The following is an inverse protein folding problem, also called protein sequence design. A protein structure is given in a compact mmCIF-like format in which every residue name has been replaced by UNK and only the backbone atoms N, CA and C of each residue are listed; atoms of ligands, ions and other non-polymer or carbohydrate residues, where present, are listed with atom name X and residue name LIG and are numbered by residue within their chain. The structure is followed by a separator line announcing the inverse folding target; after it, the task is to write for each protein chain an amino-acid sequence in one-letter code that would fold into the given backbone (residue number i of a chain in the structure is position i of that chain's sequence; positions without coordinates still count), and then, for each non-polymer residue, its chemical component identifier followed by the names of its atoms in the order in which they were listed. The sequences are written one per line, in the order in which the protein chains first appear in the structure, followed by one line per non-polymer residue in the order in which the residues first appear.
data_IF_002286559358
#
_entry.id   IF_002286559358
#
_cell.length_a   1.000
_cell.length_b   1.000
_cell.length_c   1.000
_cell.angle_alpha   90.00
_cell.angle_beta   90.00
_cell.angle_gamma   90.00
#
_symmetry.space_group_name_H-M   'P 1'
#
loop_
_entity.id
_entity.type
_entity.pdbx_description
1 polymer ?
#
# COMPACT_ATOMS: atom_id res chain seq x y z
N UNK A 1 14.67 -25.77 5.24
CA UNK A 1 14.70 -24.40 5.79
C UNK A 1 13.39 -24.07 5.50
N UNK A 2 12.87 -23.89 7.01
CA UNK A 2 10.97 -23.26 6.76
C UNK A 2 11.04 -21.75 7.02
N UNK A 3 10.70 -21.03 6.36
CA UNK A 3 10.88 -19.66 6.05
C UNK A 3 8.83 -19.71 6.36
N UNK A 4 8.71 -18.80 8.11
CA UNK A 4 7.78 -18.47 8.64
C UNK A 4 8.14 -17.32 9.31
N UNK A 5 7.81 -16.22 8.98
CA UNK A 5 8.04 -15.11 9.98
C UNK A 5 7.01 -13.74 10.03
N UNK A 6 7.03 -12.94 8.61
CA UNK A 6 6.16 -12.16 8.33
C UNK A 6 4.83 -12.49 8.02
N UNK A 7 4.07 -13.72 7.77
CA UNK A 7 2.91 -13.69 7.33
C UNK A 7 2.39 -13.78 8.98
N UNK A 8 2.53 -14.23 10.26
CA UNK A 8 2.62 -14.51 11.47
C UNK A 8 1.55 -13.32 12.08
N UNK A 9 2.03 -12.25 11.92
CA UNK A 9 1.99 -10.82 12.41
C UNK A 9 0.20 -10.50 11.80
N UNK A 10 0.43 -11.06 10.47
CA UNK A 10 -1.02 -10.38 9.75
C UNK A 10 -2.12 -11.84 9.67
N UNK A 11 -1.45 -13.19 10.02
CA UNK A 11 -2.10 -14.18 10.65
C UNK A 11 -2.87 -14.11 11.97
N UNK A 12 -2.07 -13.31 13.05
CA UNK A 12 -2.18 -13.36 14.50
C UNK A 12 -3.63 -11.65 14.60
N UNK A 13 -3.27 -10.88 13.35
CA UNK A 13 -4.25 -9.56 13.34
C UNK A 13 -5.59 -9.79 12.84
N UNK A 14 -5.38 -10.88 11.77
CA UNK A 14 -6.87 -11.01 10.41
C UNK A 14 -7.26 -12.76 11.19
N UNK A 15 -6.58 -13.30 11.79
CA UNK A 15 -7.32 -14.77 11.63
C UNK A 15 -7.00 -15.61 11.01
N UNK A 16 -7.06 -16.69 11.20
CA UNK A 16 -6.78 -18.10 9.72
C UNK A 16 -8.01 -17.62 8.59
N UNK A 17 -9.13 -16.93 8.89
CA UNK A 17 -9.79 -17.16 7.76
C UNK A 17 -9.77 -15.80 6.37
N UNK A 18 -8.83 -14.74 7.28
CA UNK A 18 -8.83 -13.50 5.79
C UNK A 18 -7.20 -13.59 5.92
N UNK A 19 -6.59 -14.15 5.96
CA UNK A 19 -4.79 -14.03 6.02
C UNK A 19 -4.84 -14.65 3.95
N UNK A 20 -3.94 -13.71 3.28
CA UNK A 20 -3.63 -14.09 2.29
C UNK A 20 -2.17 -13.60 2.03
N UNK A 21 -1.61 -14.64 2.19
CA UNK A 21 -0.05 -15.28 1.91
C UNK A 21 0.65 -14.26 1.34
N UNK A 22 1.80 -13.22 1.84
CA UNK A 22 2.69 -11.90 0.83
C UNK A 22 2.88 -12.88 -0.59
N UNK A 23 2.80 -13.92 -0.89
CA UNK A 23 3.57 -13.67 -2.38
C UNK A 23 2.10 -14.00 -3.04
N UNK A 24 1.05 -14.31 -2.75
CA UNK A 24 -0.30 -14.13 -3.48
C UNK A 24 -0.79 -12.69 -3.24
N UNK A 25 -0.80 -12.06 -2.21
CA UNK A 25 -0.98 -10.34 -2.50
C UNK A 25 -0.09 -10.01 -3.61
N UNK A 26 1.13 -10.11 -3.16
CA UNK A 26 1.86 -9.35 -4.38
C UNK A 26 1.76 -10.41 -5.67
N UNK A 27 1.48 -10.52 -5.79
CA UNK A 27 0.58 -11.37 -7.36
C UNK A 27 -0.47 -10.55 -7.80
N UNK A 28 -1.45 -10.29 -6.74
CA UNK A 28 -2.63 -9.84 -7.03
C UNK A 28 -2.35 -8.76 -7.19
N UNK A 29 -1.49 -7.77 -7.08
CA UNK A 29 -1.15 -6.38 -7.19
C UNK A 29 -0.69 -6.11 -8.37
N UNK A 30 0.16 -7.12 -8.83
CA UNK A 30 0.70 -7.30 -10.26
C UNK A 30 -0.06 -7.37 -11.08
N UNK A 31 -0.95 -8.27 -11.13
CA UNK A 31 -2.09 -8.15 -11.57
C UNK A 31 -2.96 -6.92 -12.07
N UNK A 32 -3.41 -6.44 -10.97
CA UNK A 32 -3.94 -5.33 -10.78
C UNK A 32 -3.11 -4.66 -11.62
N UNK A 33 -2.29 -4.07 -11.85
CA UNK A 33 -1.01 -3.50 -12.10
C UNK A 33 -1.42 -3.32 -13.77
N UNK A 34 -1.27 -4.48 -14.35
CA UNK A 34 -1.18 -4.80 -15.63
C UNK A 34 -2.64 -4.50 -16.04
N UNK A 35 -3.25 -4.73 -15.91
CA UNK A 35 -4.91 -4.29 -16.50
C UNK A 35 -5.49 -3.24 -16.45
N UNK A 36 -5.02 -2.57 -15.89
CA UNK A 36 -4.82 -0.87 -15.83
C UNK A 36 -4.32 -0.42 -17.45
N UNK A 37 -2.86 -0.96 -17.92
CA UNK A 37 -2.74 -1.23 -19.22
C UNK A 37 -0.97 -0.37 -19.07
N UNK A 38 -0.56 -0.31 -20.17
CA UNK A 38 0.63 -0.05 -20.79
C UNK A 38 1.29 1.40 -19.57
N UNK A 39 0.32 2.27 -19.93
CA UNK A 39 0.03 3.55 -19.36
C UNK A 39 0.38 3.54 -18.17
N UNK A 40 -0.01 2.76 -17.41
CA UNK A 40 0.09 2.61 -15.51
C UNK A 40 1.08 1.22 -15.62
N UNK A 41 1.15 0.28 -15.99
CA UNK A 41 2.37 -0.51 -15.67
C UNK A 41 3.88 -0.23 -16.25
N UNK A 42 3.92 1.33 -16.82
CA UNK A 42 4.97 1.52 -17.24
C UNK A 42 5.75 1.84 -16.15
N UNK A 43 5.34 2.94 -14.94
CA UNK A 43 5.84 3.58 -14.18
C UNK A 43 5.57 2.77 -12.47
N UNK A 44 4.04 1.86 -12.65
CA UNK A 44 4.32 1.62 -11.19
C UNK A 44 3.96 -0.02 -11.17
N UNK A 45 4.90 -0.82 -9.88
CA UNK A 45 5.88 -2.00 -10.10
C UNK A 45 5.16 -2.24 -9.10
N UNK A 46 5.27 -3.98 -8.77
CA UNK A 46 5.41 -4.67 -7.02
C UNK A 46 6.77 -4.74 -6.99
N UNK A 47 7.08 -4.32 -5.60
CA UNK A 47 8.18 -5.18 -5.13
C UNK A 47 8.08 -5.89 -4.18
N UNK A 48 8.83 -7.16 -3.80
CA UNK A 48 8.93 -8.48 -3.56
C UNK A 48 9.71 -8.22 -2.31
N UNK A 49 10.69 -7.06 -2.04
CA UNK A 49 11.65 -6.71 -1.29
C UNK A 49 11.01 -6.83 0.41
N UNK A 50 10.06 -6.67 0.84
CA UNK A 50 9.58 -6.69 2.42
C UNK A 50 9.44 -8.27 2.60
N UNK A 51 8.20 -9.00 1.49
CA UNK A 51 7.99 -9.86 1.74
C UNK A 51 8.54 -10.90 2.01
N UNK A 52 10.05 -11.09 0.79
CA UNK A 52 11.13 -11.92 0.76
C UNK A 52 12.32 -11.80 1.68
N UNK A 53 12.90 -10.84 1.52
CA UNK A 53 13.56 -10.46 2.39
C UNK A 53 13.50 -10.41 4.42
N UNK A 54 12.25 -9.74 4.76
CA UNK A 54 12.17 -9.75 6.21
C UNK A 54 12.05 -11.04 7.19
N UNK A 55 12.60 -11.31 8.11
CA UNK A 55 12.51 -12.35 9.07
C UNK A 55 11.31 -12.60 9.84
N UNK A 56 10.44 -11.27 9.45
CA UNK A 56 9.39 -10.86 10.81
C UNK A 56 8.41 -9.99 10.12
N UNK A 57 7.51 -9.30 10.73
CA UNK A 57 6.86 -7.81 9.95
C UNK A 57 8.03 -6.82 10.10
N UNK A 58 8.08 -6.24 9.43
CA UNK A 58 8.52 -4.81 9.25
C UNK A 58 7.76 -3.86 8.89
N UNK A 59 7.96 -2.48 9.70
CA UNK A 59 6.90 -1.43 9.44
C UNK A 59 7.52 -0.94 8.23
N UNK A 60 6.51 0.04 8.00
CA UNK A 60 6.58 0.84 6.57
C UNK A 60 7.81 1.85 6.63
N UNK A 61 8.35 2.39 7.89
CA UNK A 61 9.66 3.44 7.96
C UNK A 61 10.80 2.82 7.65
N UNK A 62 11.62 1.69 8.53
CA UNK A 62 12.89 0.86 8.01
C UNK A 62 12.24 0.35 6.25
N UNK A 63 11.03 0.00 5.90
CA UNK A 63 11.10 0.28 4.35
C UNK A 63 11.73 0.78 3.86
N UNK A 64 10.80 2.26 3.84
CA UNK A 64 11.16 3.41 3.38
C UNK A 64 12.60 3.84 3.50
N UNK A 65 13.14 3.67 4.20
CA UNK A 65 14.40 4.06 4.89
C UNK A 65 15.86 3.21 4.25
N UNK A 66 15.36 1.73 3.77
CA UNK A 66 16.30 1.17 3.59
C UNK A 66 15.77 0.93 2.08
N UNK A 67 15.26 1.74 1.11
CA UNK A 67 15.09 2.05 -0.09
C UNK A 67 15.49 2.91 -0.85
N UNK A 68 15.73 4.15 0.09
CA UNK A 68 16.21 5.87 0.28
C UNK A 68 17.81 5.28 0.36
N UNK A 69 18.26 4.56 1.62
CA UNK A 69 19.37 4.27 1.34
C UNK A 69 20.22 3.13 0.38
N UNK A 70 19.14 2.48 0.06
CA UNK A 70 19.86 1.03 -1.20
C UNK A 70 20.30 1.79 -2.61
N UNK A 71 18.88 2.97 -2.95
CA UNK A 71 19.10 3.27 -4.37
C UNK A 71 19.49 4.62 -4.46
N UNK A 72 19.74 5.30 -2.82
CA UNK A 72 20.89 6.55 -3.26
C UNK A 72 22.48 5.93 -3.28
N UNK A 73 22.56 4.38 -2.49
CA UNK A 73 23.86 4.36 -2.57
C UNK A 73 24.34 3.84 -3.49
N UNK A 74 23.34 3.19 -4.30
CA UNK A 74 23.21 2.29 -5.58
C UNK A 74 23.80 3.59 -6.98
N UNK A 75 22.62 4.04 -7.20
CA UNK A 75 22.65 5.20 -8.25
C UNK A 75 23.74 6.82 -8.19
N UNK A 76 23.38 7.00 -6.87
CA UNK A 76 24.85 8.27 -6.48
C UNK A 76 26.17 7.69 -6.47
N UNK A 77 26.29 6.93 -5.25
CA UNK A 77 27.94 6.73 -5.09
C UNK A 77 28.42 5.71 -5.81
N UNK A 78 27.79 4.04 -5.92
CA UNK A 78 28.51 3.24 -6.56
C UNK A 78 28.39 3.75 -8.08
N UNK A 79 27.31 3.70 -8.70
CA UNK A 79 27.05 4.13 -10.13
C UNK A 79 27.16 5.29 -11.06
N UNK A 80 27.28 6.33 -9.89
CA UNK A 80 27.10 7.80 -10.64
C UNK A 80 26.75 7.64 -11.40
N UNK A 81 25.00 7.60 -11.62
CA UNK A 81 23.96 7.75 -12.25
C UNK A 81 23.37 8.71 -12.31
N UNK A 82 23.14 9.33 -11.07
CA UNK A 82 22.67 10.92 -10.33
C UNK A 82 23.50 11.55 -9.91
N UNK A 83 23.51 12.78 -10.16
CA UNK A 83 24.21 14.00 -9.75
C UNK A 83 23.98 14.47 -8.18
N UNK A 84 22.91 14.21 -8.07
CA UNK A 84 21.91 14.59 -6.41
C UNK A 84 21.21 13.25 -5.88
N UNK A 85 21.07 12.74 -4.68
CA UNK A 85 20.33 11.91 -4.21
C UNK A 85 18.80 12.34 -4.55
N UNK A 86 18.56 11.24 -4.69
CA UNK A 86 17.05 10.94 -5.08
C UNK A 86 16.11 11.04 -3.43
N UNK A 87 14.82 11.28 -3.90
CA UNK A 87 13.96 11.58 -2.98
C UNK A 87 12.90 10.51 -3.00
N UNK A 88 13.08 9.81 -1.85
CA UNK A 88 11.90 8.52 -1.97
C UNK A 88 10.72 9.31 -1.08
N UNK A 89 9.70 9.51 -1.89
CA UNK A 89 8.13 9.65 -1.32
C UNK A 89 7.29 8.30 -0.67
N UNK A 90 7.33 8.42 0.74
CA UNK A 90 5.95 7.43 0.99
C UNK A 90 4.66 7.71 1.03
N UNK A 91 3.98 7.27 0.53
CA UNK A 91 2.34 7.01 0.21
C UNK A 91 1.38 6.90 0.90
N UNK A 92 0.35 7.60 1.36
CA UNK A 92 -0.54 6.96 2.02
C UNK A 92 -1.74 7.46 2.28
N UNK A 93 -2.66 6.91 2.78
CA UNK A 93 -4.49 7.57 2.81
C UNK A 93 -4.38 8.64 4.43
N UNK A 94 -5.28 10.00 4.22
CA UNK A 94 -5.37 10.64 5.39
C UNK A 94 -5.52 10.15 6.66
N UNK A 95 -6.26 8.73 6.46
CA UNK A 95 -6.58 7.86 7.98
C UNK A 95 -5.74 7.10 8.69
N UNK A 96 -4.31 6.84 7.71
CA UNK A 96 -3.58 6.17 7.86
C UNK A 96 -2.55 7.15 8.78
N UNK A 97 -2.14 8.46 8.13
CA UNK A 97 -1.38 9.76 8.39
C UNK A 97 -2.31 10.05 9.94
N UNK A 98 -3.00 10.37 10.36
CA UNK A 98 -3.92 10.87 11.21
C UNK A 98 -3.62 10.24 12.34
N UNK A 99 -4.13 8.71 12.11
CA UNK A 99 -3.53 7.99 13.35
C UNK A 99 -2.08 7.36 13.51
N UNK A 100 -1.14 7.98 12.90
CA UNK A 100 0.68 7.35 13.12
C UNK A 100 1.27 8.38 12.83
N UNK A 101 1.79 9.19 13.81
CA UNK A 101 2.78 10.04 13.90
C UNK A 101 4.07 9.91 13.12
N UNK A 102 4.36 8.50 13.16
CA UNK A 102 5.72 7.85 12.54
C UNK A 102 5.74 8.54 11.05
N UNK A 103 4.77 8.62 9.95
CA UNK A 103 4.80 9.19 8.98
C UNK A 103 5.27 10.90 9.00
N UNK A 104 4.81 11.39 9.83
CA UNK A 104 5.50 12.76 10.47
C UNK A 104 6.72 12.89 10.68
N UNK A 105 8.04 12.32 11.89
CA UNK A 105 8.86 12.10 11.79
C UNK A 105 9.77 11.58 11.06
N UNK A 106 9.34 10.49 9.95
CA UNK A 106 9.89 9.99 8.86
C UNK A 106 9.85 10.96 7.57
N UNK A 107 9.03 11.83 7.48
CA UNK A 107 9.25 13.05 6.67
C UNK A 107 10.05 14.28 6.65
N UNK A 108 10.49 13.91 8.16
CA UNK A 108 11.88 14.94 8.63
C UNK A 108 12.99 14.53 8.23
N UNK A 109 13.24 13.34 8.16
CA UNK A 109 14.16 12.83 7.67
C UNK A 109 15.00 13.28 6.06
N UNK A 110 16.55 13.19 5.64
CA UNK A 110 16.75 13.43 4.60
C UNK A 110 16.37 12.75 3.56
N UNK A 111 15.77 13.53 2.57
CA UNK A 111 15.72 12.52 1.20
C UNK A 111 14.59 11.84 1.27
N UNK A 112 13.62 12.34 2.59
CA UNK A 112 12.18 11.66 2.40
C UNK A 112 11.28 12.73 2.19
N UNK A 113 9.96 12.19 1.69
CA UNK A 113 8.86 13.15 1.46
C UNK A 113 7.78 11.83 1.70
N UNK A 114 6.74 12.93 2.24
CA UNK A 114 5.21 11.73 2.09
C UNK A 114 4.36 12.76 1.48
N UNK A 115 3.58 11.82 0.75
CA UNK A 115 2.31 11.91 0.00
C UNK A 115 1.50 11.38 0.49
N UNK A 116 0.35 12.25 1.09
CA UNK A 116 -1.08 12.05 1.69
C UNK A 116 -2.53 12.20 1.02
N UNK A 117 -2.93 11.06 0.43
CA UNK A 117 -4.01 11.44 -0.31
C UNK A 117 -5.28 11.34 0.08
N UNK A 118 -6.28 12.50 0.17
CA UNK A 118 -7.44 12.31 0.76
C UNK A 118 -8.51 11.15 0.39
N UNK A 119 -9.70 11.31 1.67
CA UNK A 119 -10.09 10.21 1.66
C UNK A 119 -11.98 10.90 1.44
N UNK A 120 -12.58 10.30 0.51
CA UNK A 120 -14.31 10.61 -0.05
C UNK A 120 -14.69 11.31 1.45
N UNK A 121 -14.84 12.64 0.86
CA UNK A 121 -15.37 13.42 2.39
C UNK A 121 -14.47 14.03 3.40
N UNK A 122 -13.54 13.84 2.92
CA UNK A 122 -12.36 14.78 3.86
C UNK A 122 -11.26 16.01 2.96
N UNK A 123 -10.70 16.61 3.50
CA UNK A 123 -10.38 17.67 3.59
C UNK A 123 -9.23 17.97 4.58
N UNK A 124 -8.49 19.69 3.77
CA UNK A 124 -7.40 20.14 5.35
C UNK A 124 -7.96 20.31 6.47
N UNK A 125 -9.36 20.46 7.11
CA UNK A 125 -9.91 20.63 7.85
C UNK A 125 -10.00 19.20 8.65
N UNK A 126 -10.05 17.95 8.51
CA UNK A 126 -9.64 17.06 8.71
C UNK A 126 -7.83 16.12 9.59
N UNK A 127 -7.26 17.26 9.03
CA UNK A 127 -5.78 17.11 9.19
C UNK A 127 -5.84 16.79 10.77
N UNK A 128 -5.34 16.21 11.93
CA UNK A 128 -5.60 16.21 12.87
C UNK A 128 -3.88 16.07 13.60
N UNK A 129 -2.66 16.11 12.46
CA UNK A 129 -1.48 16.48 12.85
C UNK A 129 -1.00 17.63 12.40
N UNK A 130 -0.42 18.43 13.26
CA UNK A 130 0.14 19.71 12.76
C UNK A 130 1.71 19.17 11.99
N UNK A 131 1.62 19.97 10.54
CA UNK A 131 2.90 19.96 9.75
C UNK A 131 4.20 21.09 9.71
N UNK A 132 5.02 20.59 10.48
CA UNK A 132 6.10 21.79 10.66
C UNK A 132 7.05 21.60 9.44
N UNK A 133 6.77 20.85 8.35
CA UNK A 133 7.95 20.67 7.48
C UNK A 133 7.21 20.77 6.44
N UNK A 134 8.52 21.53 5.05
CA UNK A 134 7.73 21.34 3.34
C UNK A 134 7.41 20.36 2.84
N UNK A 135 7.63 18.79 3.84
CA UNK A 135 7.98 17.53 2.99
C UNK A 135 6.76 16.66 2.81
N UNK A 136 5.86 17.09 3.56
CA UNK A 136 4.44 16.44 3.37
C UNK A 136 3.37 17.11 2.30
N UNK A 137 3.35 16.18 1.48
CA UNK A 137 2.85 16.58 0.15
C UNK A 137 0.83 16.12 0.26
N UNK A 138 0.24 16.87 0.43
CA UNK A 138 -1.46 16.93 0.40
C UNK A 138 -1.72 16.59 -1.15
N UNK A 139 -2.53 15.08 -1.19
CA UNK A 139 -3.06 14.99 -2.96
C UNK A 139 -4.72 15.20 -2.58
N UNK A 140 -5.27 15.92 -2.88
CA UNK A 140 -6.67 15.86 -2.93
C UNK A 140 -7.31 15.09 -4.22
N UNK A 141 -8.10 14.68 -4.04
CA UNK A 141 -9.02 13.71 -4.65
C UNK A 141 -9.72 14.51 -5.89
N UNK A 142 -9.45 14.25 -6.98
CA UNK A 142 -10.34 14.40 -8.46
C UNK A 142 -11.42 14.18 -8.31
N UNK A 143 -12.14 15.35 -8.99
CA UNK A 143 -13.15 14.84 -9.19
C UNK A 143 -14.47 13.27 -9.38
N UNK A 144 -13.29 12.77 -10.21
CA UNK A 144 -13.64 11.12 -10.68
C UNK A 144 -13.65 10.17 -9.41
N UNK A 145 -12.81 10.45 -8.22
CA UNK A 145 -12.94 9.69 -7.43
C UNK A 145 -14.33 9.68 -6.48
N UNK A 146 -15.47 8.35 -6.59
CA UNK A 146 -16.78 8.63 -6.45
C UNK A 146 -16.48 8.01 -4.94
N UNK A 147 -17.99 8.71 -4.10
CA UNK A 147 -18.29 7.22 -2.80
C UNK A 147 -18.05 5.77 -3.13
N UNK A 148 -18.44 5.60 -4.28
CA UNK A 148 -18.54 4.41 -4.96
C UNK A 148 -17.13 3.61 -4.86
N UNK A 149 -16.10 4.44 -5.37
CA UNK A 149 -14.73 3.82 -5.33
C UNK A 149 -13.83 3.92 -4.20
N UNK A 150 -14.42 4.31 -2.81
CA UNK A 150 -14.20 3.63 -1.19
C UNK A 150 -14.00 2.64 -0.85
N UNK A 151 -13.53 1.39 -1.03
CA UNK A 151 -13.56 0.24 -0.57
C UNK A 151 -12.52 -0.17 0.03
N UNK A 152 -12.88 -0.84 1.36
CA UNK A 152 -11.87 -1.26 1.95
C UNK A 152 -11.50 -2.29 1.98
N UNK A 153 -10.00 -2.69 1.79
CA UNK A 153 -9.93 -4.50 2.14
C UNK A 153 -10.65 -5.45 2.94
N UNK A 154 -10.86 -5.03 4.22
CA UNK A 154 -11.58 -5.68 5.04
C UNK A 154 -13.23 -5.60 4.42
N UNK A 155 -13.67 -4.70 3.73
CA UNK A 155 -15.59 -5.12 3.02
C UNK A 155 -14.91 -6.47 1.78
N UNK A 156 -14.14 -6.06 1.09
CA UNK A 156 -13.92 -7.14 0.06
C UNK A 156 -13.49 -8.59 0.59
N UNK A 157 -12.97 -8.38 1.91
CA UNK A 157 -12.75 -10.09 2.43
C UNK A 157 -13.72 -10.49 2.86
N UNK A 158 -14.69 -10.08 3.95
CA UNK A 158 -16.52 -9.96 4.01
C UNK A 158 -16.66 -10.32 3.15
N UNK A 159 -17.10 -10.19 2.04
CA UNK A 159 -17.77 -10.20 0.29
C UNK A 159 -17.20 -11.51 -0.07
N UNK A 160 -16.37 -12.31 0.41
CA UNK A 160 -15.50 -13.47 0.03
C UNK A 160 -16.55 -14.26 1.12
N UNK A 161 -15.89 -14.03 2.06
CA UNK A 161 -16.50 -15.04 3.23
C UNK A 161 -18.07 -15.73 3.57
N UNK A 162 -18.51 -14.19 2.88
CA UNK A 162 -19.92 -14.28 3.52
C UNK A 162 -21.16 -13.64 2.14
N UNK A 163 -20.90 -14.28 1.51
CA UNK A 163 -21.81 -13.62 -0.15
C UNK A 163 -23.25 -13.08 0.05
N UNK A 164 -23.71 -13.56 1.10
CA UNK A 164 -25.41 -13.49 1.34
C UNK A 164 -25.43 -12.44 2.31
N UNK A 165 -24.73 -11.74 2.62
CA UNK A 165 -24.26 -10.52 3.87
C UNK A 165 -24.27 -9.26 3.49
N UNK A 166 -23.85 -9.35 2.13
CA UNK A 166 -23.05 -7.60 1.91
C UNK A 166 -23.50 -7.18 0.18
N UNK A 167 -23.78 -5.61 -0.13
CA UNK A 167 -23.38 -5.18 -0.71
C UNK A 167 -23.25 -5.30 -2.46
N UNK A 168 -23.91 -5.28 -3.08
CA UNK A 168 -23.88 -5.81 -4.89
C UNK A 168 -23.05 -4.55 -5.93
N UNK A 169 -22.53 -3.57 -4.47
CA UNK A 169 -21.45 -2.35 -4.81
C UNK A 169 -20.03 -2.61 -4.65
N UNK A 170 -19.53 -3.91 -3.49
CA UNK A 170 -18.47 -4.04 -3.62
C UNK A 170 -17.92 -4.61 -4.46
N UNK A 171 -18.92 -5.96 -5.28
CA UNK A 171 -18.48 -6.30 -6.17
C UNK A 171 -17.91 -5.78 -7.69
N UNK A 172 -18.76 -4.66 -7.77
CA UNK A 172 -18.51 -3.95 -8.82
C UNK A 172 -16.78 -2.83 -8.88
N UNK A 173 -16.45 -3.11 -7.45
CA UNK A 173 -15.08 -2.12 -7.43
C UNK A 173 -14.11 -2.95 -7.14
N UNK A 174 -14.03 -4.68 -6.80
CA UNK A 174 -13.10 -5.38 -7.39
C UNK A 174 -12.66 -5.40 -8.74
N UNK A 175 -11.78 -5.43 -8.87
CA UNK A 175 -11.03 -5.82 -10.47
C UNK A 175 -11.42 -6.86 -11.04
N UNK A 176 -12.15 -7.34 -12.05
CA UNK A 176 -12.46 -8.54 -12.02
C UNK A 176 -11.81 -9.82 -12.34
N UNK A 177 -10.03 -9.54 -12.45
CA UNK A 177 -9.39 -11.17 -12.50
C UNK A 177 -8.57 -10.76 -10.72
N UNK A 178 -8.80 -9.90 -9.99
CA UNK A 178 -8.55 -10.13 -8.49
C UNK A 178 -9.97 -10.68 -7.94
N UNK A 179 -10.69 -10.32 -8.75
CA UNK A 179 -12.16 -11.46 -7.93
C UNK A 179 -12.29 -12.93 -8.77
N UNK A 180 -11.79 -13.15 -9.74
CA UNK A 180 -11.69 -14.61 -10.58
C UNK A 180 -10.83 -15.05 -9.48
N UNK A 181 -9.54 -14.67 -9.16
CA UNK A 181 -8.38 -15.12 -8.24
C UNK A 181 -8.43 -15.52 -7.23
N UNK A 182 -9.19 -14.90 -6.46
CA UNK A 182 -9.84 -14.93 -5.30
C UNK A 182 -10.94 -16.05 -5.21
N UNK A 183 -12.23 -16.12 -5.94
CA UNK A 183 -13.04 -16.71 -6.27
C UNK A 183 -12.58 -17.88 -6.14
N UNK A 184 -11.29 -18.46 -7.00
CA UNK A 184 -10.58 -19.79 -7.73
C UNK A 184 -9.60 -20.04 -6.22
N UNK A 185 -9.01 -19.43 -5.47
CA UNK A 185 -7.71 -19.72 -4.59
C UNK A 185 -8.48 -20.03 -3.04
N UNK A 186 -10.08 -18.85 -3.11
CA UNK A 186 -10.29 -18.87 -1.43
C UNK A 186 -11.97 -18.66 -1.03
N UNK A 187 -12.63 -19.15 -2.45
CA UNK A 187 -13.85 -19.19 -2.48
C UNK A 187 -14.36 -20.43 -1.71
N UNK A 188 -15.47 -20.21 -0.99
CA UNK A 188 -16.06 -21.11 -0.38
C UNK A 188 -16.53 -21.86 -1.35
N UNK A 189 -16.25 -23.45 -1.90
CA UNK A 189 -17.11 -24.51 -2.45
C UNK A 189 -18.50 -24.36 -2.11
#
# INVERSE_FOLDING_TARGET
MIIYLSDSYVHDKLGDIAWIPAKDRCQLCEQAIENEGAAVSSWISVSRGESEWANGFVDFGPVTENLRDFLNMKLVKQEKLLKYPLCIVYVCGLDHFNKCLYVQLMAQQDNISCAIVYRHGYGEEHINQSDKTSKIIYIPLSKERTKLTEVSSTEIRNYFQNPSTMNANVEQNIHPNVREYMKKKYGKK
#
